data_IF_404394701682
#
_entry.id   IF_404394701682
#
_cell.length_a   1.000
_cell.length_b   1.000
_cell.length_c   1.000
_cell.angle_alpha   90.00
_cell.angle_beta   90.00
_cell.angle_gamma   90.00
#
_symmetry.space_group_name_H-M   'P 1'
#
loop_
_entity.id
_entity.type
_entity.pdbx_description
1 polymer ?
#
# COMPACT_ATOMS: atom_id res chain seq x y z
N UNK A 1 43.10 -21.45 -10.78
CA UNK A 1 42.31 -20.14 -11.19
C UNK A 1 40.91 -20.40 -11.12
N UNK A 2 40.24 -20.70 -10.47
CA UNK A 2 39.12 -21.66 -10.71
C UNK A 2 38.18 -20.78 -9.21
N UNK A 3 39.12 -20.66 -8.51
CA UNK A 3 38.35 -20.67 -7.06
C UNK A 3 37.97 -18.59 -7.02
N UNK A 4 38.97 -18.11 -7.05
CA UNK A 4 38.71 -16.34 -8.04
C UNK A 4 37.38 -15.97 -8.63
N UNK A 5 37.16 -16.89 -10.09
CA UNK A 5 36.08 -16.58 -10.71
C UNK A 5 34.78 -16.82 -10.09
N UNK A 6 34.46 -18.30 -9.24
CA UNK A 6 33.42 -18.39 -8.89
C UNK A 6 33.07 -17.76 -7.66
N UNK A 7 33.88 -16.77 -6.86
CA UNK A 7 33.33 -15.61 -5.53
C UNK A 7 33.05 -14.49 -6.22
N UNK A 8 33.38 -14.25 -7.23
CA UNK A 8 33.14 -12.96 -8.07
C UNK A 8 31.82 -13.18 -8.81
N UNK A 9 31.60 -14.36 -9.05
CA UNK A 9 30.09 -14.72 -9.91
C UNK A 9 29.53 -14.27 -8.83
N UNK A 10 29.21 -14.78 -8.19
CA UNK A 10 28.50 -14.85 -6.76
C UNK A 10 28.25 -13.43 -6.06
N UNK A 11 29.31 -12.80 -5.62
CA UNK A 11 28.32 -11.20 -5.34
C UNK A 11 28.05 -10.37 -6.02
N UNK A 12 28.92 -10.78 -7.86
CA UNK A 12 27.71 -9.69 -8.79
C UNK A 12 26.64 -10.38 -8.98
N UNK A 13 26.07 -11.79 -8.76
CA UNK A 13 24.81 -11.75 -8.55
C UNK A 13 24.00 -11.31 -7.52
N UNK A 14 24.50 -11.27 -6.17
CA UNK A 14 23.76 -11.01 -5.10
C UNK A 14 23.84 -9.15 -5.35
N UNK A 15 24.64 -8.90 -5.85
CA UNK A 15 24.57 -6.87 -6.13
C UNK A 15 23.08 -7.06 -7.19
N UNK A 16 23.45 -7.99 -8.16
CA UNK A 16 22.27 -7.57 -8.89
C UNK A 16 20.58 -7.60 -8.23
N UNK A 17 20.75 -9.06 -7.87
CA UNK A 17 19.60 -9.31 -6.55
C UNK A 17 18.90 -8.16 -6.02
N UNK A 18 19.92 -7.96 -5.27
CA UNK A 18 19.94 -6.42 -4.34
C UNK A 18 19.64 -5.05 -5.10
N UNK A 19 19.91 -4.65 -6.70
CA UNK A 19 19.67 -3.97 -7.02
C UNK A 19 18.09 -4.27 -7.99
N UNK A 20 18.06 -5.35 -8.13
CA UNK A 20 16.51 -5.92 -9.01
C UNK A 20 15.44 -5.30 -7.30
N UNK A 21 15.90 -5.90 -6.03
CA UNK A 21 14.99 -5.45 -4.82
C UNK A 21 14.98 -3.93 -4.49
N UNK A 22 15.56 -3.19 -5.28
CA UNK A 22 15.67 -1.96 -4.71
C UNK A 22 15.15 -1.11 -6.36
N UNK A 23 14.88 -2.26 -7.45
CA UNK A 23 14.56 -1.13 -8.77
C UNK A 23 13.35 -1.40 -8.64
N UNK A 24 12.63 -2.87 -7.90
CA UNK A 24 11.30 -2.92 -7.80
C UNK A 24 10.40 -2.48 -6.43
N UNK A 25 11.01 -0.86 -6.05
CA UNK A 25 10.17 -0.43 -5.26
C UNK A 25 9.75 0.74 -6.21
N UNK A 26 8.02 0.43 -6.76
CA UNK A 26 7.47 1.16 -7.51
C UNK A 26 7.89 2.73 -7.25
N UNK A 27 8.02 3.34 -7.72
CA UNK A 27 8.20 4.61 -7.44
C UNK A 27 6.53 5.37 -6.62
N UNK A 28 6.73 5.77 -5.47
CA UNK A 28 5.71 6.26 -4.58
C UNK A 28 4.14 7.01 -5.55
N UNK A 29 3.44 6.05 -6.16
CA UNK A 29 2.69 6.13 -6.64
C UNK A 29 1.46 7.10 -5.56
N UNK A 30 1.51 8.37 -6.34
CA UNK A 30 0.59 9.57 -5.39
C UNK A 30 -0.57 8.99 -5.69
N UNK A 31 -1.13 9.16 -4.08
CA UNK A 31 -2.69 8.37 -3.71
C UNK A 31 -3.49 9.70 -3.11
N UNK A 32 -4.09 9.80 -4.17
CA UNK A 32 -5.00 11.24 -3.71
C UNK A 32 -6.25 10.51 -3.71
N UNK A 33 -7.37 11.22 -2.63
CA UNK A 33 -8.49 11.09 -2.59
C UNK A 33 -9.16 12.14 -2.36
N UNK A 34 -10.46 11.77 -3.10
CA UNK A 34 -11.69 12.86 -2.43
C UNK A 34 -12.11 12.57 -1.12
N UNK A 35 -12.81 14.18 -0.42
CA UNK A 35 -14.06 13.61 0.55
C UNK A 35 -15.15 15.58 0.34
N UNK A 36 -15.64 15.11 0.04
CA UNK A 36 -16.27 16.25 -0.90
C UNK A 36 -15.86 17.36 -1.66
N UNK A 37 -16.03 18.38 -1.31
CA UNK A 37 -15.20 19.05 -2.65
C UNK A 37 -13.78 19.52 -2.00
N UNK A 38 -13.19 18.33 -1.57
CA UNK A 38 -11.75 18.65 -0.96
C UNK A 38 -11.01 17.24 -1.28
N UNK A 39 -9.33 17.75 -1.41
CA UNK A 39 -8.59 16.33 -2.05
C UNK A 39 -7.21 16.44 -1.36
N UNK A 40 -7.14 14.97 -0.97
CA UNK A 40 -5.83 14.91 0.11
C UNK A 40 -5.21 14.06 -0.28
N UNK A 41 -3.83 13.97 -0.17
CA UNK A 41 -2.73 13.30 -0.59
C UNK A 41 -2.55 12.41 0.69
N UNK A 42 -3.07 11.42 0.54
CA UNK A 42 -2.71 10.37 1.70
C UNK A 42 -1.49 9.09 1.34
N UNK A 43 -0.33 9.64 0.43
CA UNK A 43 0.49 8.67 0.23
C UNK A 43 1.25 8.20 1.32
N UNK A 44 1.92 9.45 2.06
CA UNK A 44 2.64 9.24 3.49
C UNK A 44 1.87 8.34 4.66
N UNK A 45 0.54 8.12 4.64
CA UNK A 45 -0.21 7.47 5.50
C UNK A 45 -0.79 6.15 4.95
N UNK A 46 -0.34 5.82 3.40
CA UNK A 46 -0.25 4.31 3.21
C UNK A 46 0.03 3.44 4.61
N UNK A 47 1.77 3.45 4.67
CA UNK A 47 2.12 2.43 5.63
C UNK A 47 1.18 2.70 7.03
N UNK A 48 0.45 3.32 7.28
CA UNK A 48 0.10 3.39 8.74
C UNK A 48 -1.42 3.45 8.85
N UNK A 49 -1.78 3.30 7.45
CA UNK A 49 -3.12 2.90 7.78
C UNK A 49 -3.60 1.69 8.55
N UNK A 50 -4.32 1.23 9.50
CA UNK A 50 -4.94 0.31 9.99
C UNK A 50 -6.18 -0.39 9.59
N UNK A 51 -5.27 -1.14 8.29
CA UNK A 51 -6.20 -2.00 7.29
C UNK A 51 -5.50 -3.35 7.67
N UNK A 52 -6.51 -4.46 9.07
CA UNK A 52 -5.78 -5.54 9.84
C UNK A 52 -4.51 -6.28 8.66
N UNK A 53 -3.86 -6.58 9.57
CA UNK A 53 -2.54 -7.41 9.22
C UNK A 53 -3.31 -9.11 8.36
N UNK A 54 -2.52 -9.69 7.20
CA UNK A 54 -2.98 -11.19 7.37
C UNK A 54 -1.76 -11.55 7.57
N UNK A 55 -1.62 -12.86 7.90
CA UNK A 55 -0.02 -13.46 8.10
C UNK A 55 -0.56 -14.30 6.76
N UNK A 56 0.38 -14.62 5.97
CA UNK A 56 0.52 -15.65 4.83
C UNK A 56 1.45 -16.49 5.43
N UNK A 57 1.50 -18.17 5.18
CA UNK A 57 2.61 -19.01 5.51
C UNK A 57 2.64 -19.10 4.42
N UNK A 58 3.84 -19.08 3.86
CA UNK A 58 4.28 -19.53 2.63
C UNK A 58 4.54 -21.52 2.80
N UNK A 59 4.45 -22.17 1.43
CA UNK A 59 5.32 -23.74 1.85
C UNK A 59 6.27 -24.01 2.27
N UNK A 60 7.02 -22.95 2.52
CA UNK A 60 8.82 -22.71 2.89
C UNK A 60 8.61 -22.06 4.83
N UNK A 61 7.28 -22.19 5.43
CA UNK A 61 7.35 -21.61 6.49
C UNK A 61 7.60 -20.22 7.00
N UNK A 62 8.07 -19.60 5.39
CA UNK A 62 8.33 -17.78 5.88
C UNK A 62 6.74 -17.40 6.05
N UNK A 63 7.18 -16.46 7.04
CA UNK A 63 6.08 -15.44 7.51
C UNK A 63 5.75 -14.29 6.61
N UNK A 64 4.93 -14.51 5.88
CA UNK A 64 4.63 -13.23 4.65
C UNK A 64 3.29 -12.05 5.06
N UNK A 65 3.78 -11.18 6.14
CA UNK A 65 2.88 -9.61 6.31
C UNK A 65 2.53 -9.34 5.33
N UNK A 66 1.10 -9.70 5.13
CA UNK A 66 0.13 -8.23 3.85
C UNK A 66 -0.28 -7.18 4.93
N UNK A 67 -0.06 -6.05 5.06
CA UNK A 67 -0.89 -5.14 5.41
C UNK A 67 -2.32 -4.53 4.18
N UNK A 68 -3.42 -4.79 4.35
CA UNK A 68 -4.06 -4.64 4.11
C UNK A 68 -4.56 -3.21 3.48
N UNK A 69 -4.02 -2.08 4.26
CA UNK A 69 -4.10 -1.15 4.42
C UNK A 69 -4.02 -0.52 2.93
N UNK A 70 -2.41 -0.93 2.46
CA UNK A 70 -2.34 -0.07 1.84
C UNK A 70 -2.95 -0.44 0.33
N UNK A 71 -3.17 -2.03 0.37
CA UNK A 71 -4.16 -2.26 -0.95
C UNK A 71 -5.64 -1.18 -1.28
N UNK A 72 -6.32 -1.30 -0.08
CA UNK A 72 -7.41 -0.88 0.05
C UNK A 72 -7.56 0.91 -0.15
N UNK A 73 -6.25 1.42 0.31
CA UNK A 73 -5.81 2.89 -0.13
C UNK A 73 -5.47 3.48 -1.93
N UNK A 74 -4.28 2.13 -2.40
CA UNK A 74 -4.66 1.81 -4.23
C UNK A 74 -5.85 1.79 -4.55
N UNK A 75 -6.79 1.09 -4.06
CA UNK A 75 -8.40 1.09 -4.64
C UNK A 75 -8.91 2.12 -4.65
N UNK A 76 -9.24 2.96 -3.62
CA UNK A 76 -9.42 4.47 -3.34
C UNK A 76 -8.34 5.41 -4.07
N UNK A 77 -7.74 5.51 -4.92
CA UNK A 77 -6.75 6.27 -5.77
C UNK A 77 -7.56 6.66 -6.45
N UNK A 78 -8.09 8.08 -6.54
CA UNK A 78 -8.80 8.93 -7.66
C UNK A 78 -10.15 9.16 -7.16
N UNK A 79 -10.69 8.34 -6.25
CA UNK A 79 -12.49 8.37 -6.10
C UNK A 79 -12.90 9.15 -4.71
N UNK A 80 -13.60 9.55 -4.84
CA UNK A 80 -14.71 10.25 -4.00
C UNK A 80 -14.54 9.36 -2.32
N UNK A 81 -14.45 9.09 -1.28
CA UNK A 81 -13.88 8.59 -0.19
C UNK A 81 -15.70 8.41 1.04
N UNK A 82 -15.98 9.48 0.58
CA UNK A 82 -17.42 9.91 1.44
C UNK A 82 -17.94 8.99 1.83
N UNK A 83 -18.75 7.70 0.80
CA UNK A 83 -19.60 6.58 1.46
C UNK A 83 -18.67 5.65 1.30
N UNK A 84 -17.39 5.12 1.12
CA UNK A 84 -16.38 4.03 2.08
C UNK A 84 -16.11 4.66 3.52
N UNK A 85 -15.66 6.13 4.02
CA UNK A 85 -15.70 6.25 5.24
C UNK A 85 -16.88 5.69 6.11
N UNK A 86 -18.30 6.38 5.56
CA UNK A 86 -18.98 6.00 5.94
C UNK A 86 -19.70 4.69 6.49
N UNK A 87 -18.61 3.73 5.76
CA UNK A 87 -19.39 2.38 5.54
C UNK A 87 -20.32 1.61 4.46
N UNK A 88 -20.94 2.72 3.60
CA UNK A 88 -22.14 2.67 3.10
C UNK A 88 -21.45 1.84 1.49
N UNK A 89 -20.33 1.93 1.14
CA UNK A 89 -19.49 1.42 0.37
C UNK A 89 -18.74 0.43 0.42
N UNK A 90 -18.34 -0.84 -0.23
CA UNK A 90 -17.33 -1.75 -0.27
C UNK A 90 -16.22 -1.19 -1.53
N UNK A 91 -14.95 -1.60 -0.87
CA UNK A 91 -13.61 -1.95 -1.92
C UNK A 91 -13.89 -3.39 -2.29
N UNK A 92 -14.17 -3.04 -3.45
CA UNK A 92 -13.63 -4.64 -4.08
C UNK A 92 -12.30 -4.88 -4.49
N UNK A 93 -11.23 -5.67 -3.69
CA UNK A 93 -9.98 -6.19 -3.90
C UNK A 93 -10.07 -7.72 -4.92
N UNK A 94 -9.69 -7.32 -6.47
CA UNK A 94 -10.23 -7.98 -7.44
C UNK A 94 -8.83 -8.83 -7.08
N UNK A 95 -7.58 -8.34 -6.63
CA UNK A 95 -6.45 -9.49 -6.29
C UNK A 95 -6.59 -10.43 -5.33
N UNK A 96 -7.90 -10.05 -4.23
CA UNK A 96 -7.94 -11.41 -3.43
C UNK A 96 -9.05 -12.41 -4.01
N UNK A 97 -9.40 -12.44 -5.55
CA UNK A 97 -10.48 -13.15 -5.93
C UNK A 97 -12.03 -12.39 -5.63
N UNK A 98 -12.35 -10.99 -5.08
CA UNK A 98 -13.51 -10.51 -5.40
C UNK A 98 -13.58 -10.08 -4.19
N UNK A 99 -12.90 -10.16 -2.83
CA UNK A 99 -13.10 -10.06 -1.86
C UNK A 99 -13.59 -8.17 -1.41
N UNK A 100 -15.24 -8.14 -0.59
CA UNK A 100 -15.13 -7.22 -0.43
C UNK A 100 -14.59 -6.66 1.19
N UNK A 101 -14.28 -5.18 1.32
CA UNK A 101 -13.80 -4.59 2.54
C UNK A 101 -14.94 -3.32 2.43
N UNK A 102 -15.45 -3.38 3.98
CA UNK A 102 -16.59 -2.74 4.51
C UNK A 102 -16.39 -2.54 5.59
N UNK A 103 -16.14 -1.24 6.23
CA UNK A 103 -16.40 -0.84 8.08
C UNK A 103 -16.60 0.62 8.16
N UNK A 104 -17.14 0.69 9.19
CA UNK A 104 -17.64 2.28 9.25
C UNK A 104 -16.13 2.78 10.44
N UNK A 105 -15.79 4.13 9.78
CA UNK A 105 -14.73 4.86 10.08
C UNK A 105 -15.42 5.59 11.16
N UNK A 106 -14.67 5.53 12.15
CA UNK A 106 -14.66 6.72 14.01
C UNK A 106 -13.87 8.18 13.34
N UNK A 107 -14.00 9.38 14.14
CA UNK A 107 -13.79 10.43 14.25
C UNK A 107 -12.41 10.36 13.79
N UNK A 108 -11.76 9.68 14.53
CA UNK A 108 -10.19 9.32 14.32
C UNK A 108 -9.95 9.27 12.72
N UNK A 109 -10.28 8.57 12.26
CA UNK A 109 -10.20 8.51 11.05
C UNK A 109 -9.94 9.90 10.00
N UNK A 110 -11.29 10.61 10.71
CA UNK A 110 -11.59 11.86 9.59
C UNK A 110 -10.67 12.56 10.01
N UNK A 111 -9.90 13.11 11.19
CA UNK A 111 -8.95 13.91 11.87
C UNK A 111 -7.63 13.35 11.15
N UNK A 112 -7.28 12.10 10.50
CA UNK A 112 -5.98 11.98 9.93
C UNK A 112 -6.48 12.42 8.18
N UNK A 113 -7.64 12.13 8.11
CA UNK A 113 -7.72 12.81 6.93
C UNK A 113 -7.65 13.99 6.81
N UNK A 114 -8.22 15.08 7.69
CA UNK A 114 -8.07 16.21 7.45
C UNK A 114 -6.78 17.19 7.59
N UNK A 115 -5.57 16.28 8.53
CA UNK A 115 -4.07 16.55 8.28
C UNK A 115 -3.31 16.15 6.78
N UNK A 116 -3.76 15.65 6.33
CA UNK A 116 -3.80 15.16 5.02
C UNK A 116 -4.13 15.98 3.93
N UNK A 117 -4.95 16.97 4.49
CA UNK A 117 -5.64 17.84 3.27
C UNK A 117 -4.37 19.00 2.57
N UNK A 118 -5.14 18.74 0.96
CA UNK A 118 -4.21 19.67 0.01
C UNK A 118 -4.30 20.87 0.21
N UNK A 119 -3.48 22.27 0.40
CA UNK A 119 -3.93 23.13 1.19
C UNK A 119 -3.52 24.27 -0.36
N UNK A 120 -3.99 24.64 -1.06
CA UNK A 120 -3.91 25.83 -2.11
C UNK A 120 -5.58 25.40 -3.54
N UNK A 121 -5.35 25.89 -4.15
CA UNK A 121 -6.45 25.86 -5.27
C UNK A 121 -5.15 25.27 -6.33
N UNK A 122 -5.83 23.70 -6.60
CA UNK A 122 -5.63 23.39 -8.22
C UNK A 122 -5.61 24.04 -9.48
#
# INVERSE_FOLDING_TARGET
MTFLRVFTLNCILTILLALFVLKVQPADKKIIVHYGNRTFDITSFVPHHPGGKFIFYSYYEYKIIIFKGPLVLKHANGKDVTEYLAGNKAIILTEEGGRKVQHHHGPGAFNVLKSLEIKGRL
#
